data_IF_297144645145
#
_entry.id   IF_297144645145
#
_cell.length_a   1.000
_cell.length_b   1.000
_cell.length_c   1.000
_cell.angle_alpha   90.00
_cell.angle_beta   90.00
_cell.angle_gamma   90.00
#
_symmetry.space_group_name_H-M   'P 1'
#
loop_
_entity.id
_entity.type
_entity.pdbx_description
1 polymer ?
#
# COMPACT_ATOMS: atom_id res chain seq x y z
N UNK A 1 -17.53 16.87 14.23
CA UNK A 1 -17.59 15.50 14.20
C UNK A 1 -16.18 14.37 14.62
N UNK A 2 -15.86 13.69 15.52
CA UNK A 2 -14.54 12.62 15.54
C UNK A 2 -15.42 11.37 14.43
N UNK A 3 -14.22 11.64 13.22
CA UNK A 3 -14.98 9.81 12.27
C UNK A 3 -13.45 9.03 12.72
N UNK A 4 -13.16 7.91 12.44
CA UNK A 4 -12.10 7.39 12.06
C UNK A 4 -12.21 6.54 11.29
N UNK A 5 -11.75 6.14 10.34
CA UNK A 5 -11.66 5.45 9.19
C UNK A 5 -10.43 4.39 9.36
N UNK A 6 -10.68 3.18 9.35
CA UNK A 6 -9.91 1.92 9.40
C UNK A 6 -10.40 1.62 8.07
N UNK A 7 -8.71 1.22 7.18
CA UNK A 7 -8.65 0.74 5.91
C UNK A 7 -7.45 -0.70 6.44
N UNK A 8 -8.28 -2.19 6.12
CA UNK A 8 -7.60 -3.16 6.07
C UNK A 8 -7.32 -3.59 4.35
N UNK A 9 -6.44 -3.38 4.16
CA UNK A 9 -6.21 -3.56 2.08
C UNK A 9 -5.51 -5.26 2.12
N UNK A 10 -6.37 -5.41 1.19
CA UNK A 10 -6.21 -7.24 0.73
C UNK A 10 -6.42 -8.04 2.13
N UNK A 11 -7.31 -7.80 2.78
CA UNK A 11 -7.16 -9.10 3.73
C UNK A 11 -7.64 -10.52 3.45
N UNK A 12 -7.86 -10.63 1.75
CA UNK A 12 -8.69 -12.20 1.82
C UNK A 12 -7.30 -12.41 0.72
N UNK A 13 -6.62 -11.79 0.28
CA UNK A 13 -5.00 -12.27 -0.51
C UNK A 13 -4.48 -13.42 -0.04
N UNK A 14 -4.75 -13.77 0.60
CA UNK A 14 -3.29 -14.51 1.74
C UNK A 14 -3.54 -16.18 1.32
N UNK A 15 -4.32 -16.60 0.17
CA UNK A 15 -3.95 -17.97 -0.09
C UNK A 15 -4.25 -17.96 -1.53
N UNK A 16 -3.42 -17.89 -2.53
CA UNK A 16 -3.44 -18.23 -3.90
C UNK A 16 -2.29 -19.50 -3.82
N UNK A 17 -2.72 -20.27 -2.81
CA UNK A 17 -2.14 -22.04 -3.21
C UNK A 17 -3.02 -23.00 -2.51
N UNK A 18 -4.06 -22.74 -1.70
CA UNK A 18 -4.65 -23.51 -0.87
C UNK A 18 -6.44 -23.75 -2.55
N UNK A 19 -6.79 -24.85 -3.01
CA UNK A 19 -7.97 -25.64 -3.68
C UNK A 19 -8.93 -24.75 -2.95
N UNK A 20 -8.94 -23.64 -2.06
CA UNK A 20 -10.31 -23.35 -1.11
C UNK A 20 -10.02 -21.68 -1.09
N UNK A 21 -11.33 -21.31 -0.46
CA UNK A 21 -11.08 -19.80 -0.10
C UNK A 21 -10.69 -20.14 1.67
N UNK A 22 -9.27 -19.97 1.76
CA UNK A 22 -8.47 -19.43 3.12
C UNK A 22 -9.70 -19.35 4.37
N UNK A 23 -10.42 -20.29 4.86
CA UNK A 23 -10.76 -20.19 6.14
C UNK A 23 -9.21 -20.05 7.08
N UNK A 24 -9.08 -18.69 6.58
CA UNK A 24 -8.65 -17.42 7.97
C UNK A 24 -8.83 -18.27 9.21
N UNK A 25 -8.40 -18.97 10.18
CA UNK A 25 -8.33 -19.60 11.35
C UNK A 25 -9.13 -18.17 12.19
N UNK A 26 -10.52 -18.12 11.71
CA UNK A 26 -11.12 -16.58 12.16
C UNK A 26 -10.95 -16.95 13.91
N UNK A 27 -10.03 -16.45 14.51
CA UNK A 27 -9.65 -15.89 15.81
C UNK A 27 -11.16 -14.64 15.79
N UNK A 28 -11.96 -15.08 16.71
CA UNK A 28 -13.01 -14.18 17.24
C UNK A 28 -12.70 -13.03 17.23
N UNK A 29 -12.89 -11.79 16.35
CA UNK A 29 -12.64 -10.59 16.28
C UNK A 29 -13.61 -10.09 17.34
N UNK A 30 -13.09 -9.86 18.86
CA UNK A 30 -14.10 -9.49 19.75
C UNK A 30 -14.03 -8.22 20.26
N UNK A 31 -13.34 -7.12 19.27
CA UNK A 31 -13.70 -5.60 20.25
C UNK A 31 -15.04 -4.74 19.54
N UNK A 32 -15.54 -5.54 17.92
CA UNK A 32 -16.48 -4.54 17.46
C UNK A 32 -17.86 -5.76 17.48
N UNK A 33 -17.81 -7.30 18.20
CA UNK A 33 -18.98 -8.05 18.17
C UNK A 33 -20.14 -7.07 19.39
N UNK A 34 -19.95 -6.31 20.13
CA UNK A 34 -20.90 -5.58 21.33
C UNK A 34 -21.64 -4.39 20.03
N UNK A 35 -21.11 -4.32 18.59
CA UNK A 35 -21.40 -3.04 18.01
C UNK A 35 -22.79 -3.69 17.07
N UNK A 36 -23.66 -2.76 16.78
CA UNK A 36 -24.42 -3.18 15.77
C UNK A 36 -24.51 -1.97 14.61
N UNK A 37 -23.85 -2.43 13.76
CA UNK A 37 -23.31 -1.90 12.38
C UNK A 37 -24.80 -1.80 10.84
N UNK A 38 -24.31 -0.85 10.39
CA UNK A 38 -25.13 -0.92 9.10
C UNK A 38 -24.89 -2.51 7.77
N UNK A 39 -25.66 -2.70 7.44
CA UNK A 39 -24.91 -3.52 6.37
C UNK A 39 -23.78 -3.31 5.58
N UNK A 40 -23.19 -4.40 5.08
CA UNK A 40 -21.76 -3.57 4.80
C UNK A 40 -22.27 -2.83 3.18
N UNK A 41 -21.28 -2.45 2.37
CA UNK A 41 -21.76 -1.30 1.43
C UNK A 41 -20.47 -1.78 0.46
N UNK A 42 -20.59 -1.82 -0.78
CA UNK A 42 -19.63 -1.89 -2.03
C UNK A 42 -18.85 -0.91 -1.73
N UNK A 43 -17.46 -1.02 -2.01
CA UNK A 43 -16.52 0.15 -1.86
C UNK A 43 -15.61 0.40 -3.56
N UNK A 44 -16.84 0.38 -4.38
CA UNK A 44 -16.13 0.80 -5.71
C UNK A 44 -14.72 1.41 -6.04
N UNK A 45 -13.99 0.70 -6.64
CA UNK A 45 -12.69 1.20 -7.48
C UNK A 45 -11.86 0.80 -5.80
N UNK A 46 -11.68 0.02 -5.26
CA UNK A 46 -11.07 -0.60 -3.96
C UNK A 46 -10.67 0.43 -3.07
N UNK A 47 -9.86 -0.03 -1.98
CA UNK A 47 -9.34 1.05 -0.84
C UNK A 47 -8.71 2.47 -1.28
N UNK A 48 -7.96 2.19 -2.26
CA UNK A 48 -7.04 3.28 -2.84
C UNK A 48 -7.84 4.51 -3.66
N UNK A 49 -9.09 4.03 -3.95
CA UNK A 49 -9.94 5.20 -4.41
C UNK A 49 -10.80 5.98 -3.66
N UNK A 50 -10.88 5.03 -2.61
CA UNK A 50 -11.73 5.85 -1.57
C UNK A 50 -10.92 6.54 -0.83
N UNK A 51 -9.86 5.95 -0.41
CA UNK A 51 -8.44 6.88 0.64
C UNK A 51 -8.35 8.39 -0.92
N UNK A 52 -8.21 8.32 -2.08
CA UNK A 52 -7.93 9.52 -3.12
C UNK A 52 -9.10 10.17 -2.88
N UNK A 53 -10.32 10.01 -2.90
CA UNK A 53 -11.20 10.35 -2.62
C UNK A 53 -11.65 11.50 -1.75
N UNK A 54 -11.34 10.85 -0.48
CA UNK A 54 -11.59 11.19 0.83
C UNK A 54 -10.57 12.35 1.41
N UNK A 55 -9.29 12.38 0.58
CA UNK A 55 -8.21 13.59 1.11
C UNK A 55 -8.29 14.43 -0.60
N UNK A 56 -9.30 14.76 -1.37
CA UNK A 56 -9.74 15.46 -2.26
C UNK A 56 -8.39 15.47 -4.12
N UNK A 57 -8.36 14.23 -3.69
CA UNK A 57 -7.35 14.11 -5.06
C UNK A 57 -7.61 12.55 -5.29
N UNK A 58 -9.13 12.38 -5.83
CA UNK A 58 -9.67 11.53 -6.78
C UNK A 58 -9.43 11.14 -8.22
N UNK A 59 -8.35 11.95 -8.43
CA UNK A 59 -7.53 11.43 -10.00
C UNK A 59 -6.58 10.78 -9.43
N UNK A 60 -6.04 11.07 -8.68
CA UNK A 60 -5.41 10.56 -8.14
C UNK A 60 -5.43 8.57 -7.68
N UNK A 61 -6.48 8.66 -7.50
CA UNK A 61 -7.08 7.02 -7.56
C UNK A 61 -7.51 6.22 -9.44
N UNK A 62 -6.81 6.42 -10.62
CA UNK A 62 -6.73 6.58 -11.86
C UNK A 62 -5.20 6.75 -11.64
N UNK A 63 -4.48 6.86 -11.25
CA UNK A 63 -2.97 6.86 -11.51
C UNK A 63 -1.95 5.51 -11.07
N UNK A 64 -1.35 5.03 -11.54
CA UNK A 64 -0.48 3.75 -11.34
C UNK A 64 0.20 4.43 -10.04
N UNK A 65 0.62 3.52 -9.07
CA UNK A 65 0.76 3.75 -7.83
C UNK A 65 2.53 3.98 -8.10
N UNK A 66 3.14 3.62 -8.78
CA UNK A 66 4.76 3.92 -9.14
C UNK A 66 4.47 5.48 -9.52
N UNK A 67 3.73 6.03 -10.10
CA UNK A 67 3.43 7.58 -11.01
C UNK A 67 3.13 8.57 -9.86
N UNK A 68 2.10 8.02 -8.59
CA UNK A 68 1.70 8.74 -7.54
C UNK A 68 3.22 8.62 -6.81
N UNK A 69 3.84 8.10 -6.23
CA UNK A 69 5.03 7.96 -5.58
C UNK A 69 6.27 8.71 -6.35
N UNK A 70 6.50 8.80 -7.70
CA UNK A 70 7.24 9.63 -8.23
C UNK A 70 7.03 11.12 -7.91
N UNK A 71 5.87 11.31 -8.54
CA UNK A 71 5.00 12.39 -8.15
C UNK A 71 5.71 13.35 -6.68
N UNK A 72 5.45 12.36 -6.08
CA UNK A 72 5.60 13.00 -4.49
C UNK A 72 7.20 13.11 -4.18
N UNK A 73 7.78 12.58 -4.92
CA UNK A 73 9.16 12.75 -4.64
C UNK A 73 10.09 14.02 -5.28
N UNK A 74 9.15 14.63 -6.44
CA UNK A 74 9.64 15.78 -7.32
C UNK A 74 9.10 16.73 -6.59
N UNK A 75 8.32 16.98 -5.50
CA UNK A 75 7.55 18.33 -4.84
C UNK A 75 9.20 18.87 -4.17
N UNK A 76 9.91 17.51 -3.70
CA UNK A 76 10.81 18.11 -3.31
C UNK A 76 12.28 18.46 -3.47
N UNK A 77 12.66 18.08 -4.88
CA UNK A 77 13.35 18.25 -5.75
C UNK A 77 13.57 20.20 -5.89
N UNK A 78 14.86 20.05 -5.98
CA UNK A 78 15.39 21.68 -5.72
C UNK A 78 14.88 21.56 -8.11
N UNK A 79 14.43 22.77 -8.07
CA UNK A 79 14.06 23.25 -9.52
C UNK A 79 14.94 23.32 -10.54
N UNK A 80 16.51 23.14 -10.09
CA UNK A 80 17.99 23.01 -10.53
C UNK A 80 18.17 21.68 -11.18
N UNK A 81 17.42 20.17 -11.01
CA UNK A 81 17.85 18.85 -11.04
C UNK A 81 16.77 18.58 -12.22
N UNK A 82 15.35 19.48 -12.54
CA UNK A 82 14.98 19.05 -13.94
C UNK A 82 15.84 18.44 -15.10
N UNK A 83 16.25 17.63 -15.41
CA UNK A 83 17.06 17.66 -16.70
C UNK A 83 16.37 18.49 -17.55
N UNK A 84 16.89 19.64 -18.49
CA UNK A 84 16.43 20.04 -19.47
C UNK A 84 15.92 19.12 -20.34
N UNK A 85 14.53 18.55 -20.46
CA UNK A 85 13.69 18.35 -21.63
C UNK A 85 13.32 19.60 -22.05
N UNK A 86 14.24 19.38 -23.31
CA UNK A 86 14.32 20.16 -24.44
C UNK A 86 12.88 20.55 -25.09
N UNK A 87 12.09 21.40 -25.01
CA UNK A 87 10.75 21.25 -25.65
C UNK A 87 10.27 21.24 -26.51
N UNK A 88 10.90 20.21 -27.61
CA UNK A 88 11.07 19.99 -28.55
C UNK A 88 10.61 18.77 -29.68
N UNK A 89 9.79 17.62 -28.61
CA UNK A 89 9.26 16.68 -29.21
C UNK A 89 8.41 16.87 -28.27
N UNK A 90 6.54 16.55 -28.80
CA UNK A 90 5.77 16.56 -28.00
C UNK A 90 5.35 15.28 -28.03
N UNK A 91 5.43 14.11 -27.86
CA UNK A 91 5.77 12.46 -27.69
C UNK A 91 5.00 12.88 -26.06
N UNK A 92 3.73 12.62 -26.65
CA UNK A 92 2.88 12.45 -25.24
C UNK A 92 2.93 11.36 -24.35
N UNK A 93 4.28 10.67 -24.45
CA UNK A 93 4.36 9.66 -23.80
C UNK A 93 5.06 10.34 -22.57
N UNK A 94 4.58 10.05 -21.07
CA UNK A 94 4.84 10.08 -19.83
C UNK A 94 5.77 8.88 -19.64
N UNK A 95 7.39 9.02 -19.16
CA UNK A 95 7.94 7.51 -19.56
C UNK A 95 7.07 6.80 -18.11
N UNK A 96 7.60 5.82 -18.67
CA UNK A 96 6.66 4.72 -17.51
C UNK A 96 7.70 4.39 -16.17
N UNK A 97 7.58 4.51 -15.42
CA UNK A 97 7.59 4.75 -13.97
C UNK A 97 7.28 3.22 -13.66
N UNK A 98 8.38 2.69 -12.58
CA UNK A 98 8.14 1.63 -11.78
C UNK A 98 8.55 1.71 -10.50
N UNK A 99 7.99 1.17 -9.57
CA UNK A 99 8.26 0.29 -8.31
C UNK A 99 9.37 -0.94 -8.30
N UNK A 100 10.68 -0.55 -7.75
CA UNK A 100 11.50 -1.56 -7.65
C UNK A 100 11.46 -1.76 -6.04
N UNK A 101 11.43 -2.87 -5.88
CA UNK A 101 11.06 -3.30 -4.59
C UNK A 101 12.46 -4.36 -4.33
N UNK A 102 13.49 -4.37 -3.09
CA UNK A 102 14.69 -4.42 -2.68
C UNK A 102 14.09 -6.19 -2.24
N UNK A 103 14.32 -7.43 -2.69
CA UNK A 103 14.25 -8.27 -2.42
C UNK A 103 15.04 -9.82 -2.11
N UNK A 104 14.51 -10.44 -0.76
CA UNK A 104 15.57 -11.27 -0.69
C UNK A 104 15.03 -12.65 -0.91
N UNK A 105 15.44 -13.65 -1.66
CA UNK A 105 14.62 -14.45 -2.40
C UNK A 105 15.40 -15.83 -2.04
N UNK A 106 14.92 -16.82 -1.36
CA UNK A 106 15.19 -18.20 -1.35
C UNK A 106 15.31 -18.96 -2.72
N UNK A 107 16.54 -19.82 -3.08
CA UNK A 107 16.34 -20.70 -4.25
C UNK A 107 16.02 -22.08 -3.42
N UNK A 108 15.04 -22.96 -4.16
CA UNK A 108 14.48 -23.98 -3.37
C UNK A 108 14.82 -24.76 -4.66
N UNK A 109 15.06 -26.11 -4.65
CA UNK A 109 14.75 -27.27 -5.54
C UNK A 109 13.91 -27.05 -6.71
N UNK A 110 13.31 -26.30 -6.65
CA UNK A 110 12.27 -26.22 -8.12
C UNK A 110 11.29 -25.16 -8.41
N UNK A 111 11.49 -23.78 -7.37
CA UNK A 111 10.74 -22.85 -7.08
C UNK A 111 11.62 -21.97 -6.24
N UNK A 112 11.49 -20.88 -6.52
CA UNK A 112 11.68 -19.26 -5.72
C UNK A 112 10.94 -18.74 -4.54
N UNK A 113 11.56 -19.14 -3.23
CA UNK A 113 10.58 -18.83 -1.74
C UNK A 113 10.96 -17.64 -1.57
N UNK A 114 9.84 -16.81 -1.21
CA UNK A 114 9.88 -15.49 -0.83
C UNK A 114 9.34 -15.61 0.57
N UNK A 115 10.62 -15.54 1.64
CA UNK A 115 10.00 -15.61 3.20
C UNK A 115 9.47 -14.59 3.57
N UNK A 116 9.15 -14.60 4.68
CA UNK A 116 8.29 -13.48 5.52
C UNK A 116 9.32 -12.42 5.56
N UNK A 117 10.25 -12.28 5.73
CA UNK A 117 11.43 -11.11 5.87
C UNK A 117 12.33 -11.07 4.39
N UNK A 118 11.56 -11.65 3.39
CA UNK A 118 12.58 -10.91 1.92
C UNK A 118 11.83 -9.75 1.69
N UNK A 119 11.39 -9.20 2.65
CA UNK A 119 10.77 -8.11 1.56
C UNK A 119 12.01 -6.85 2.49
N UNK A 120 12.67 -6.31 1.63
CA UNK A 120 14.06 -5.66 2.63
C UNK A 120 13.71 -3.98 2.70
N UNK A 121 13.69 -3.75 3.75
CA UNK A 121 14.06 -2.03 4.05
C UNK A 121 15.88 -2.05 3.95
N UNK A 122 16.00 -1.34 2.86
CA UNK A 122 17.61 -0.83 3.06
C UNK A 122 17.52 0.66 3.96
N UNK A 123 18.51 0.61 4.94
CA UNK A 123 19.20 1.92 5.22
C UNK A 123 19.09 3.23 4.23
N UNK A 124 19.41 3.95 4.15
CA UNK A 124 19.36 4.81 3.77
C UNK A 124 20.98 5.17 2.95
N UNK A 125 21.70 5.23 3.52
CA UNK A 125 23.45 4.69 2.78
C UNK A 125 23.69 3.73 1.73
N UNK A 126 22.64 2.26 2.26
CA UNK A 126 22.78 1.63 1.42
C UNK A 126 21.82 1.26 -0.23
N UNK A 127 20.91 2.96 0.35
CA UNK A 127 19.83 2.65 -0.78
C UNK A 127 20.40 3.96 -1.72
N UNK A 128 21.65 4.38 -1.44
CA UNK A 128 22.22 5.85 -2.03
C UNK A 128 23.64 5.34 -2.62
N UNK A 129 24.04 4.34 -1.96
CA UNK A 129 24.84 3.05 -2.55
C UNK A 129 24.43 2.67 -4.20
N UNK A 130 23.32 1.94 -3.48
CA UNK A 130 22.53 0.96 -4.45
C UNK A 130 22.45 2.06 -5.84
N UNK A 131 21.57 2.93 -5.63
CA UNK A 131 21.38 4.03 -6.76
C UNK A 131 22.77 4.19 -7.34
N UNK A 132 23.46 4.98 -6.90
CA UNK A 132 24.95 5.27 -7.39
C UNK A 132 25.56 4.47 -8.36
N UNK A 133 25.61 2.92 -8.08
CA UNK A 133 26.20 1.85 -8.90
C UNK A 133 25.11 1.14 -9.64
N UNK A 134 24.07 1.40 -9.61
CA UNK A 134 22.79 1.30 -10.95
C UNK A 134 23.18 2.29 -11.99
N UNK A 135 23.40 3.71 -11.40
CA UNK A 135 23.74 4.13 -12.35
C UNK A 135 24.88 4.25 -13.30
N UNK A 136 25.66 3.83 -12.83
CA UNK A 136 27.54 3.37 -13.39
C UNK A 136 26.89 1.94 -14.43
N UNK A 137 25.89 1.48 -14.19
CA UNK A 137 25.82 0.18 -15.31
C UNK A 137 25.08 0.76 -16.01
N UNK A 138 23.23 0.92 -15.49
CA UNK A 138 22.60 1.32 -16.25
C UNK A 138 22.29 2.46 -16.85
N UNK A 139 22.72 3.74 -16.34
CA UNK A 139 22.46 5.02 -16.91
C UNK A 139 23.23 5.46 -18.10
N UNK A 140 23.87 4.60 -19.02
CA UNK A 140 23.87 4.66 -20.17
C UNK A 140 22.63 3.99 -20.96
N UNK A 141 21.96 3.48 -20.78
CA UNK A 141 20.43 2.93 -21.51
C UNK A 141 19.54 3.85 -20.77
N UNK A 142 19.82 5.39 -20.27
CA UNK A 142 18.88 6.22 -20.06
C UNK A 142 17.58 5.40 -18.20
N UNK A 143 17.92 4.83 -17.70
CA UNK A 143 17.53 4.05 -16.33
C UNK A 143 18.30 4.77 -15.38
N UNK A 144 17.08 5.27 -14.50
CA UNK A 144 17.54 5.59 -13.28
C UNK A 144 16.71 4.99 -12.25
N UNK A 145 17.68 5.04 -11.13
CA UNK A 145 17.07 4.17 -9.42
C UNK A 145 17.16 5.25 -9.11
N UNK A 146 15.62 5.68 -7.92
CA UNK A 146 15.48 6.55 -7.10
C UNK A 146 15.32 6.02 -5.69
N UNK A 147 15.52 6.08 -4.67
CA UNK A 147 15.23 5.98 -3.15
C UNK A 147 13.66 6.15 -2.92
N UNK A 148 13.12 5.55 -2.57
CA UNK A 148 11.49 6.14 -2.25
C UNK A 148 11.24 5.72 -1.31
N UNK A 149 12.01 5.55 0.01
CA UNK A 149 12.00 4.88 1.52
C UNK A 149 11.09 3.97 1.54
N UNK A 150 10.39 3.61 1.89
CA UNK A 150 9.41 2.41 2.41
C UNK A 150 8.90 1.84 1.39
N UNK A 151 8.98 2.31 -0.10
CA UNK A 151 8.51 1.66 -1.77
C UNK A 151 9.90 0.86 -1.97
N UNK A 152 10.77 1.43 -1.48
CA UNK A 152 12.04 1.07 -1.81
C UNK A 152 12.76 1.93 -2.80
N UNK A 153 12.53 1.64 -4.22
CA UNK A 153 13.25 2.53 -5.37
C UNK A 153 12.15 2.26 -6.37
N UNK A 154 12.34 3.99 -7.19
CA UNK A 154 11.35 4.34 -8.18
C UNK A 154 12.58 3.91 -9.28
N UNK A 155 12.23 3.35 -10.53
CA UNK A 155 12.44 2.90 -11.38
C UNK A 155 12.04 3.79 -12.44
N UNK A 156 12.88 4.76 -13.87
CA UNK A 156 12.50 5.30 -14.37
C UNK A 156 13.15 5.25 -15.87
N UNK A 157 12.75 5.51 -17.01
CA UNK A 157 13.17 4.95 -18.63
C UNK A 157 12.82 4.11 -18.93
N UNK A 158 12.45 2.90 -18.16
CA UNK A 158 11.75 1.95 -19.19
C UNK A 158 10.69 1.63 -19.13
N UNK A 159 9.92 1.43 -20.79
CA UNK A 159 8.51 1.24 -21.64
C UNK A 159 8.45 -0.11 -21.79
N UNK A 160 7.51 -0.58 -20.70
CA UNK A 160 6.67 -1.80 -20.49
C UNK A 160 5.18 -1.67 -20.77
N UNK A 161 4.71 -1.14 -22.04
CA UNK A 161 2.89 -0.54 -21.91
C UNK A 161 2.24 -2.26 -21.69
N UNK A 162 0.74 -2.20 -20.95
CA UNK A 162 0.47 -2.90 -21.24
C UNK A 162 1.13 -4.20 -19.75
N UNK A 163 1.66 -4.16 -19.19
CA UNK A 163 2.42 -5.26 -18.17
C UNK A 163 1.41 -5.25 -17.09
N UNK A 164 0.66 -6.19 -16.20
CA UNK A 164 0.49 -6.34 -15.35
C UNK A 164 1.48 -6.84 -14.08
N UNK A 165 1.65 -6.30 -13.09
CA UNK A 165 2.33 -7.01 -12.22
C UNK A 165 1.75 -7.07 -10.31
N UNK A 166 2.02 -7.44 -9.62
CA UNK A 166 1.62 -7.63 -8.43
C UNK A 166 2.41 -6.93 -7.03
N UNK A 167 1.81 -6.42 -6.52
CA UNK A 167 2.39 -5.93 -5.02
C UNK A 167 3.42 -6.71 -4.74
N UNK A 168 4.81 -7.10 -4.56
CA UNK A 168 5.42 -7.85 -3.19
C UNK A 168 4.86 -8.20 -2.31
N UNK A 169 4.69 -7.41 -1.67
CA UNK A 169 3.53 -7.36 0.15
C UNK A 169 2.84 -8.63 0.19
N UNK A 170 2.23 -8.73 -1.37
CA UNK A 170 1.10 -9.67 -1.01
C UNK A 170 1.69 -10.94 -1.47
N UNK A 171 3.04 -11.49 -2.01
CA UNK A 171 3.45 -12.07 -2.35
C UNK A 171 4.45 -13.09 -0.81
N UNK A 172 4.85 -12.52 -0.11
CA UNK A 172 5.03 -13.24 1.61
C UNK A 172 4.63 -14.40 1.56
N UNK A 173 5.36 -15.20 1.80
CA UNK A 173 5.05 -17.02 2.21
C UNK A 173 5.02 -17.64 0.83
N UNK A 174 4.62 -17.32 -0.71
CA UNK A 174 4.22 -17.88 -1.51
C UNK A 174 5.01 -17.82 -2.59
N UNK A 175 5.16 -18.81 -3.54
CA UNK A 175 5.99 -18.99 -4.65
C UNK A 175 5.84 -18.07 -5.92
N UNK A 176 6.90 -17.53 -6.35
CA UNK A 176 6.78 -16.30 -6.98
C UNK A 176 6.08 -16.90 -8.47
N UNK A 177 5.84 -17.82 -8.92
CA UNK A 177 5.86 -18.30 -10.60
C UNK A 177 4.59 -17.93 -10.98
N UNK A 178 3.41 -18.03 -10.08
CA UNK A 178 2.11 -17.67 -10.15
C UNK A 178 2.22 -15.69 -10.27
N UNK A 179 3.28 -15.13 -10.27
CA UNK A 179 2.83 -13.67 -10.02
C UNK A 179 3.86 -12.97 -10.56
N UNK A 180 4.84 -13.93 -11.50
CA UNK A 180 5.28 -13.35 -12.61
C UNK A 180 4.48 -12.15 -13.84
N UNK A 181 5.22 -11.10 -13.84
CA UNK A 181 4.93 -10.00 -14.85
C UNK A 181 4.05 -11.06 -16.14
N UNK A 182 2.66 -10.22 -16.54
CA UNK A 182 2.38 -10.97 -17.27
C UNK A 182 1.98 -9.78 -17.80
N UNK A 183 1.13 -10.23 -19.21
CA UNK A 183 0.53 -8.92 -20.38
C UNK A 183 1.31 -8.75 -21.45
N UNK A 184 1.57 -7.96 -22.06
CA UNK A 184 2.63 -7.50 -23.54
C UNK A 184 3.83 -7.21 -23.47
N UNK A 185 3.81 -6.12 -22.18
CA UNK A 185 5.08 -5.77 -22.17
C UNK A 185 6.05 -6.70 -20.80
N UNK A 186 5.34 -7.98 -20.68
CA UNK A 186 6.18 -8.46 -19.76
C UNK A 186 7.39 -9.22 -19.82
N UNK A 187 8.03 -9.66 -21.07
CA UNK A 187 9.13 -10.20 -21.43
C UNK A 187 10.11 -8.91 -21.27
N UNK A 188 9.83 -7.94 -21.83
CA UNK A 188 10.95 -7.01 -21.81
C UNK A 188 11.00 -6.69 -20.30
N UNK A 189 10.18 -6.15 -19.35
CA UNK A 189 10.32 -6.51 -17.85
C UNK A 189 10.96 -7.77 -17.13
N UNK A 190 10.82 -8.72 -17.73
CA UNK A 190 11.27 -9.93 -17.00
C UNK A 190 12.73 -10.26 -17.12
N UNK A 191 13.09 -9.60 -18.77
CA UNK A 191 14.39 -9.63 -19.18
C UNK A 191 15.39 -8.62 -18.10
N UNK A 192 14.86 -7.17 -18.10
CA UNK A 192 15.57 -6.17 -17.18
C UNK A 192 15.70 -6.56 -15.90
N UNK A 193 14.59 -7.49 -15.45
CA UNK A 193 14.52 -7.94 -13.92
C UNK A 193 16.03 -9.10 -13.85
N UNK A 194 15.90 -9.85 -14.94
CA UNK A 194 16.80 -10.76 -15.17
C UNK A 194 18.59 -10.24 -15.15
N UNK A 195 18.72 -9.15 -16.00
CA UNK A 195 19.74 -8.29 -16.47
C UNK A 195 19.96 -7.73 -14.64
N UNK A 196 19.06 -7.18 -13.90
CA UNK A 196 19.37 -6.58 -12.57
C UNK A 196 19.37 -7.72 -11.47
N UNK A 197 19.49 -8.71 -11.72
CA UNK A 197 19.47 -9.56 -11.15
C UNK A 197 20.97 -10.36 -10.96
N UNK A 198 21.15 -10.74 -12.03
CA UNK A 198 23.03 -10.88 -12.89
C UNK A 198 23.73 -9.87 -11.91
N UNK A 199 23.49 -8.35 -12.19
CA UNK A 199 24.42 -7.53 -11.64
C UNK A 199 24.25 -7.13 -10.31
N UNK A 200 23.26 -7.49 -9.40
CA UNK A 200 23.05 -7.74 -7.88
C UNK A 200 24.30 -8.94 -7.63
N UNK A 201 23.59 -9.80 -7.89
CA UNK A 201 24.77 -10.96 -7.94
C UNK A 201 26.66 -10.52 -7.04
N UNK A 202 26.79 -9.85 -8.11
CA UNK A 202 28.09 -9.59 -7.97
C UNK A 202 28.56 -8.05 -7.20
N UNK A 203 27.56 -7.65 -6.55
CA UNK A 203 27.79 -6.57 -5.85
C UNK A 203 28.67 -6.31 -4.79
N UNK A 204 29.16 -5.67 -4.19
CA UNK A 204 29.57 -5.82 -3.31
C UNK A 204 29.06 -5.28 -1.91
N UNK A 205 27.83 -4.75 -2.39
CA UNK A 205 27.16 -4.20 -0.98
C UNK A 205 26.62 -5.65 -0.43
N UNK A 206 25.91 -6.52 -1.17
CA UNK A 206 25.29 -7.97 -0.95
C UNK A 206 26.63 -9.00 -0.16
N UNK A 207 27.93 -8.58 -0.29
CA UNK A 207 29.40 -9.14 0.46
C UNK A 207 29.37 -8.42 2.12
N UNK A 208 29.17 -7.07 1.88
CA UNK A 208 29.03 -6.51 3.06
C UNK A 208 27.99 -6.80 3.60
N UNK A 209 26.92 -7.37 3.45
CA UNK A 209 25.76 -7.82 4.09
C UNK A 209 25.52 -8.88 4.69
N UNK A 210 26.27 -9.43 4.08
CA UNK A 210 26.47 -11.38 4.19
C UNK A 210 27.78 -11.35 5.23
N UNK A 211 28.84 -10.52 5.74
CA UNK A 211 29.70 -10.67 6.41
C UNK A 211 28.90 -10.14 8.50
N UNK A 212 27.73 -9.09 7.28
CA UNK A 212 27.13 -9.06 8.66
C UNK A 212 25.62 -9.87 9.32
N UNK A 213 25.77 -10.71 8.76
CA UNK A 213 24.70 -11.63 8.65
C UNK A 213 22.98 -11.31 8.23
N UNK A 214 23.15 -10.25 7.60
CA UNK A 214 22.10 -9.73 7.04
C UNK A 214 21.37 -10.50 5.68
N UNK A 215 20.32 -10.46 5.22
CA UNK A 215 19.61 -10.56 3.94
C UNK A 215 20.24 -10.39 3.14
N UNK A 216 20.69 -11.06 1.83
CA UNK A 216 21.07 -10.42 0.47
C UNK A 216 19.66 -9.72 -0.04
N UNK A 217 20.33 -8.86 -1.24
CA UNK A 217 19.69 -8.25 -2.12
C UNK A 217 19.60 -9.00 -3.18
N UNK A 218 18.66 -9.88 -3.29
CA UNK A 218 18.33 -11.22 -4.54
C UNK A 218 17.97 -11.05 -5.93
N UNK A 219 16.98 -9.89 -5.77
CA UNK A 219 16.04 -9.16 -6.81
C UNK A 219 16.14 -8.04 -6.28
N UNK A 220 15.76 -7.09 -7.32
CA UNK A 220 14.40 -5.68 -7.52
C UNK A 220 13.27 -6.17 -7.74
N UNK A 221 12.33 -6.09 -7.31
CA UNK A 221 11.12 -6.83 -7.88
C UNK A 221 9.98 -5.28 -8.33
N UNK A 222 9.85 -5.71 -9.65
CA UNK A 222 9.60 -4.03 -10.34
C UNK A 222 8.28 -4.24 -10.71
N UNK A 223 7.45 -2.93 -10.09
CA UNK A 223 5.83 -3.31 -10.30
C UNK A 223 5.21 -2.01 -9.72
N UNK A 224 3.87 -2.24 -9.86
CA UNK A 224 2.76 -0.51 -9.79
C UNK A 224 3.16 0.38 -11.12
N UNK A 225 3.66 -0.01 -11.74
CA UNK A 225 3.82 0.86 -13.27
C UNK A 225 3.39 0.21 -14.22
N UNK A 226 3.44 0.89 -15.67
CA UNK A 226 3.01 -0.22 -17.35
C UNK A 226 2.21 0.34 -17.71
N UNK A 227 1.16 0.59 -16.78
CA UNK A 227 -0.62 0.94 -17.50
C UNK A 227 -0.92 2.31 -17.03
N UNK A 228 -1.05 2.97 -18.58
CA UNK A 228 -1.14 4.30 -18.50
C UNK A 228 -2.87 4.00 -18.24
N UNK A 229 -3.31 5.09 -17.55
CA UNK A 229 -4.94 5.41 -16.75
C UNK A 229 -5.85 5.43 -17.67
N UNK A 230 -6.77 4.22 -17.34
CA UNK A 230 -7.94 3.78 -18.23
C UNK A 230 -8.40 4.82 -18.32
N UNK A 231 -8.87 5.63 -19.60
CA UNK A 231 -10.00 6.77 -19.61
C UNK A 231 -10.49 7.77 -18.32
N UNK A 232 -10.10 8.74 -18.08
CA UNK A 232 -10.22 9.42 -16.76
C UNK A 232 -11.11 10.08 -16.60
N UNK A 233 -12.31 9.98 -18.07
CA UNK A 233 -13.44 10.55 -18.09
C UNK A 233 -14.86 9.45 -17.22
N UNK A 234 -14.49 8.41 -18.05
CA UNK A 234 -14.94 6.98 -17.35
C UNK A 234 -15.17 7.18 -15.95
N UNK A 235 -14.14 7.13 -15.16
CA UNK A 235 -13.33 6.91 -13.38
C UNK A 235 -14.14 7.90 -12.91
N UNK A 236 -13.90 9.39 -13.52
CA UNK A 236 -14.20 10.28 -12.87
C UNK A 236 -15.94 10.08 -12.94
N UNK A 237 -16.98 9.92 -13.95
CA UNK A 237 -18.30 9.42 -13.76
C UNK A 237 -18.69 8.59 -12.87
N UNK A 238 -17.76 7.52 -12.28
CA UNK A 238 -18.09 7.06 -11.22
C UNK A 238 -17.83 7.35 -10.01
N UNK A 239 -16.86 8.16 -9.69
CA UNK A 239 -16.52 9.26 -8.78
C UNK A 239 -17.46 10.01 -8.52
N UNK A 240 -18.41 10.49 -8.92
CA UNK A 240 -19.50 11.02 -8.76
C UNK A 240 -21.09 10.92 -7.58
N UNK A 241 -20.86 9.29 -7.37
CA UNK A 241 -21.75 8.90 -6.31
C UNK A 241 -21.30 9.19 -5.15
N UNK A 242 -20.28 10.29 -4.43
CA UNK A 242 -20.26 10.42 -3.06
C UNK A 242 -21.11 11.18 -2.30
N UNK A 243 -21.64 10.25 -1.71
CA UNK A 243 -22.63 10.96 -0.78
C UNK A 243 -21.69 11.65 0.45
N UNK A 244 -21.63 12.84 0.83
CA UNK A 244 -20.69 13.19 1.99
C UNK A 244 -19.13 12.80 1.62
N UNK A 245 -18.62 13.16 0.75
CA UNK A 245 -17.00 13.03 1.18
C UNK A 245 -16.19 13.39 2.12
N UNK A 246 -16.07 12.93 2.91
CA UNK A 246 -15.43 13.34 4.46
C UNK A 246 -14.15 13.62 4.06
N UNK A 247 -13.71 14.66 4.02
CA UNK A 247 -12.64 15.27 3.85
C UNK A 247 -11.35 14.69 5.32
N UNK A 248 -10.66 13.88 5.27
CA UNK A 248 -9.63 13.08 6.09
C UNK A 248 -8.95 14.64 6.31
N UNK A 249 -8.22 14.93 7.14
CA UNK A 249 -7.45 16.05 7.98
C UNK A 249 -6.27 15.17 8.07
N UNK A 250 -6.38 13.87 8.16
CA UNK A 250 -5.13 12.87 9.00
C UNK A 250 -5.04 11.67 8.06
N UNK A 251 -3.72 11.36 7.86
CA UNK A 251 -3.22 9.82 7.53
C UNK A 251 -2.49 9.19 8.15
N UNK A 252 -2.42 7.88 9.05
CA UNK A 252 -1.88 6.67 9.67
C UNK A 252 -1.46 5.83 8.95
N UNK A 253 -0.37 5.25 8.40
CA UNK A 253 0.07 4.60 7.36
C UNK A 253 1.44 4.62 7.30
N UNK A 254 2.10 3.63 7.14
CA UNK A 254 3.54 3.34 6.83
C UNK A 254 3.43 2.97 5.33
N UNK A 255 2.52 2.40 4.45
CA UNK A 255 2.22 2.57 3.16
C UNK A 255 2.93 3.83 2.59
N UNK A 256 3.63 3.44 1.43
CA UNK A 256 4.50 4.73 0.49
C UNK A 256 3.47 5.11 -0.27
N UNK A 257 2.56 4.63 -1.18
CA UNK A 257 1.45 5.02 -1.42
C UNK A 257 0.92 6.54 -0.77
N UNK A 258 0.00 5.62 0.37
CA UNK A 258 -0.54 6.58 0.98
C UNK A 258 0.05 8.00 1.48
N UNK A 259 1.12 7.94 2.24
CA UNK A 259 2.44 9.20 2.35
C UNK A 259 2.35 9.78 0.98
N UNK A 260 2.64 9.64 0.04
CA UNK A 260 2.87 9.88 -1.19
C UNK A 260 1.54 10.59 -1.75
N UNK A 261 0.22 10.16 -1.48
CA UNK A 261 -0.70 10.79 -1.55
C UNK A 261 -1.17 11.72 -0.73
N UNK A 262 -1.05 11.73 0.74
CA UNK A 262 -1.06 12.41 2.04
C UNK A 262 -0.57 14.09 1.31
N UNK A 263 1.14 14.10 0.57
CA UNK A 263 2.09 14.94 0.63
C UNK A 263 1.23 15.36 -0.54
N UNK A 264 1.25 14.56 -2.13
CA UNK A 264 0.15 15.10 -3.27
C UNK A 264 -1.13 16.21 -2.79
N UNK A 265 -1.83 15.72 -1.49
CA UNK A 265 -2.82 16.48 -0.79
C UNK A 265 -2.55 17.48 -0.14
N UNK A 266 -1.96 17.65 0.46
CA UNK A 266 -1.30 18.33 1.35
C UNK A 266 -1.72 17.96 2.66
N UNK A 267 -2.06 16.88 3.05
CA UNK A 267 -2.51 16.56 4.08
C UNK A 267 -1.24 15.94 5.08
N UNK A 268 -1.83 15.85 6.48
CA UNK A 268 -0.83 15.42 7.21
C UNK A 268 -0.76 13.79 7.25
N UNK A 269 0.46 13.50 7.31
CA UNK A 269 0.55 11.66 7.13
C UNK A 269 1.42 11.53 7.86
N UNK A 270 1.21 10.55 9.05
CA UNK A 270 2.63 9.98 10.04
C UNK A 270 2.40 8.25 9.77
N UNK A 271 3.54 8.04 10.00
CA UNK A 271 3.67 6.67 10.38
C UNK A 271 2.94 5.84 11.44
N UNK A 272 2.28 4.87 10.96
CA UNK A 272 1.54 4.30 11.71
C UNK A 272 2.33 3.79 13.05
N UNK A 273 3.40 3.80 13.02
CA UNK A 273 4.46 3.23 14.26
C UNK A 273 4.18 2.33 15.12
N UNK A 274 3.30 0.93 14.71
CA UNK A 274 2.57 0.19 15.40
C UNK A 274 3.93 -1.11 15.84
N UNK A 275 4.78 -0.76 16.20
CA UNK A 275 5.84 -1.39 17.21
C UNK A 275 5.08 -2.09 18.18
N UNK A 276 5.71 -3.14 18.55
CA UNK A 276 5.06 -3.77 19.72
C UNK A 276 4.91 -3.00 21.04
N UNK A 277 4.88 -2.20 21.29
CA UNK A 277 5.03 -1.52 22.38
C UNK A 277 4.48 0.09 22.36
N UNK A 278 3.38 0.33 21.11
CA UNK A 278 3.09 1.68 21.25
C UNK A 278 1.31 1.39 21.50
N UNK A 279 0.55 1.49 22.03
CA UNK A 279 -0.81 1.47 22.54
C UNK A 279 -1.02 2.04 21.47
N UNK A 280 -1.94 1.68 20.74
CA UNK A 280 -2.55 2.61 19.81
C UNK A 280 -3.73 3.30 20.58
N UNK A 281 -4.22 3.30 21.64
CA UNK A 281 -5.14 4.28 22.42
C UNK A 281 -4.29 5.87 22.72
N UNK A 282 -2.77 5.87 22.57
CA UNK A 282 -2.31 6.74 23.19
C UNK A 282 -2.19 7.56 21.84
N UNK A 283 -2.00 6.87 20.74
CA UNK A 283 -2.04 7.42 19.27
C UNK A 283 -3.74 7.96 18.71
N UNK A 284 -4.61 7.07 19.22
CA UNK A 284 -5.97 8.02 19.08
C UNK A 284 -6.67 9.21 19.92
N UNK A 285 -5.53 9.05 21.02
CA UNK A 285 -5.59 10.33 21.93
C UNK A 285 -4.91 11.61 21.10
N UNK A 286 -3.83 11.45 20.38
CA UNK A 286 -2.76 12.35 20.27
C UNK A 286 -3.83 13.03 19.16
N UNK A 287 -4.58 12.23 18.59
CA UNK A 287 -5.19 12.19 16.82
C UNK A 287 -6.13 13.09 17.17
N UNK A 288 -7.05 12.96 18.12
CA UNK A 288 -7.78 13.58 18.61
C UNK A 288 -7.90 15.19 19.61
N UNK A 289 -7.11 14.80 20.43
CA UNK A 289 -6.83 16.25 21.04
C UNK A 289 -6.60 17.30 20.68
N UNK A 290 -6.31 17.39 19.70
CA UNK A 290 -5.68 18.27 18.81
C UNK A 290 -6.71 19.45 17.71
N UNK A 291 -7.76 18.70 17.35
CA UNK A 291 -9.13 19.47 16.80
C UNK A 291 -10.18 18.16 16.62
N UNK A 292 -11.72 18.83 16.13
CA UNK A 292 -12.42 18.56 15.56
C UNK A 292 -11.80 17.75 14.15
N UNK A 293 -12.23 16.75 13.62
CA UNK A 293 -11.97 16.22 12.44
C UNK A 293 -11.72 14.48 12.28
N UNK A 294 -11.80 14.71 11.34
CA UNK A 294 -11.63 12.94 10.55
C UNK A 294 -10.82 11.95 10.12
N UNK A 295 -9.84 11.32 10.93
CA UNK A 295 -8.46 10.67 10.47
C UNK A 295 -9.10 9.20 9.85
N UNK A 296 -8.21 9.10 9.32
CA UNK A 296 -7.65 8.01 8.63
C UNK A 296 -6.19 6.66 8.52
N UNK A 297 -6.82 5.71 9.25
CA UNK A 297 -5.82 4.39 9.52
C UNK A 297 -5.22 3.60 8.41
N UNK A 298 -4.82 3.40 8.24
CA UNK A 298 -4.26 1.97 7.22
C UNK A 298 -3.31 0.73 7.77
N UNK A 299 -4.04 -0.58 8.15
CA UNK A 299 -3.27 -1.18 8.01
C UNK A 299 -2.00 -1.90 7.28
N UNK A 300 -1.12 -1.85 7.85
CA UNK A 300 0.24 -3.13 6.77
C UNK A 300 -0.11 -3.62 6.04
N UNK A 301 -0.03 -3.99 5.13
CA UNK A 301 -0.44 -4.88 3.83
C UNK A 301 0.56 -6.41 4.01
N UNK A 302 2.04 -6.26 4.55
CA UNK A 302 2.82 -7.36 5.15
C UNK A 302 3.18 -7.09 6.40
N UNK A 303 2.57 -8.33 6.22
CA UNK A 303 3.26 -9.26 8.25
C UNK A 303 2.26 -8.97 9.05
N UNK A 304 0.62 -8.58 8.11
CA UNK A 304 -0.98 -8.13 9.43
C UNK A 304 -0.82 -9.67 10.12
N UNK A 305 -0.87 -9.39 11.21
CA UNK A 305 -1.82 -10.12 12.33
C UNK A 305 -3.16 -9.90 13.05
N UNK A 306 -4.08 -10.85 12.09
CA UNK A 306 -5.43 -10.37 12.49
C UNK A 306 -5.58 -10.06 14.05
N UNK A 307 -5.44 -11.22 14.56
CA UNK A 307 -5.63 -11.39 16.06
C UNK A 307 -4.89 -9.97 17.29
N UNK A 308 -4.04 -10.38 16.20
CA UNK A 308 -2.91 -8.81 17.59
C UNK A 308 -3.73 -7.53 16.42
N UNK A 309 -3.77 -7.11 15.40
CA UNK A 309 -4.95 -6.28 14.87
C UNK A 309 -5.61 -5.81 15.32
N UNK A 310 -6.85 -6.69 15.59
CA UNK A 310 -7.94 -6.52 16.40
C UNK A 310 -7.71 -6.12 18.02
N UNK A 311 -6.86 -7.05 18.88
CA UNK A 311 -6.36 -6.66 20.04
C UNK A 311 -6.13 -5.22 20.23
N UNK A 312 -5.16 -4.75 19.30
CA UNK A 312 -4.14 -3.74 19.65
C UNK A 312 -4.59 -2.55 18.73
N UNK A 313 -5.59 -2.25 17.88
CA UNK A 313 -5.88 -1.66 17.30
C UNK A 313 -7.31 -1.49 16.78
N UNK A 314 -8.33 -2.37 17.04
CA UNK A 314 -9.98 -2.60 16.57
C UNK A 314 -10.43 -2.45 17.98
N UNK A 315 -9.86 -2.99 19.20
CA UNK A 315 -10.86 -2.87 20.43
C UNK A 315 -10.42 -1.46 21.12
N UNK A 316 -9.03 -1.01 20.67
CA UNK A 316 -9.29 0.47 21.25
C UNK A 316 -10.51 1.49 20.73
N UNK A 317 -10.16 1.62 19.49
CA UNK A 317 -11.42 2.04 18.92
C UNK A 317 -12.60 1.42 18.90
N UNK A 318 -13.12 0.71 19.05
CA UNK A 318 -14.28 0.52 19.48
C UNK A 318 -14.56 1.32 21.37
N UNK A 319 -13.68 0.64 22.46
CA UNK A 319 -13.39 1.33 23.39
C UNK A 319 -13.80 2.96 23.05
N UNK A 320 -12.75 3.47 22.58
CA UNK A 320 -13.53 5.43 22.33
C UNK A 320 -14.54 5.45 21.75
N UNK A 321 -15.17 4.68 20.94
CA UNK A 321 -16.03 4.85 20.86
C UNK A 321 -17.66 4.88 21.60
N UNK A 322 -17.67 3.36 22.28
CA UNK A 322 -18.16 3.53 23.78
C UNK A 322 -18.12 3.72 24.54
N UNK A 323 -17.00 4.79 25.03
CA UNK A 323 -16.75 6.20 25.74
C UNK A 323 -17.26 7.10 25.33
N UNK A 324 -17.64 7.63 23.60
CA UNK A 324 -17.81 8.92 23.14
C UNK A 324 -16.75 10.26 22.70
N UNK A 325 -15.78 9.13 22.39
CA UNK A 325 -14.60 10.01 22.28
C UNK A 325 -14.57 9.93 20.80
N UNK A 326 -15.01 9.22 19.91
CA UNK A 326 -15.82 9.06 18.93
C UNK A 326 -16.91 8.76 18.85
N UNK A 327 -17.80 9.19 17.36
CA UNK A 327 -18.83 9.51 16.94
C UNK A 327 -19.60 8.42 15.94
N UNK A 328 -18.22 8.26 14.98
CA UNK A 328 -18.33 7.29 14.37
C UNK A 328 -17.22 6.59 13.91
N UNK A 329 -17.51 5.07 13.41
CA UNK A 329 -15.94 4.64 13.13
C UNK A 329 -16.79 3.73 11.83
N UNK A 330 -15.63 3.86 10.54
CA UNK A 330 -15.84 2.78 9.39
C UNK A 330 -14.99 1.82 9.45
N UNK A 331 -14.94 0.98 9.03
CA UNK A 331 -14.35 -0.15 8.79
C UNK A 331 -14.50 -0.90 7.20
N UNK A 332 -12.93 -0.52 6.60
CA UNK A 332 -12.79 -0.84 5.08
C UNK A 332 -12.26 -1.67 5.09
N UNK A 333 -12.49 -3.01 4.16
CA UNK A 333 -11.79 -4.18 4.09
C UNK A 333 -12.01 -5.01 2.70
N UNK A 334 -10.79 -4.91 1.75
CA UNK A 334 -10.87 -5.24 0.31
C UNK A 334 -11.99 -4.75 -0.15
N UNK A 335 -13.19 -4.68 -1.00
CA UNK A 335 -13.98 -4.15 -1.71
C UNK A 335 -14.95 -3.28 -1.10
N UNK A 336 -15.29 -3.60 0.45
CA UNK A 336 -16.15 -3.50 1.32
C UNK A 336 -16.36 -2.51 2.56
N UNK A 337 -17.37 -1.60 2.90
CA UNK A 337 -16.81 -0.83 4.33
C UNK A 337 -18.44 -0.89 4.98
N UNK A 338 -18.16 -1.22 6.07
CA UNK A 338 -19.27 -0.94 7.27
C UNK A 338 -18.81 0.18 8.00
N UNK A 339 -20.32 0.74 8.85
CA UNK A 339 -20.26 1.96 9.48
C UNK A 339 -20.76 1.92 10.80
N UNK A 340 -20.01 2.44 11.70
CA UNK A 340 -20.79 2.47 13.02
C UNK A 340 -20.79 3.53 13.71
N UNK A 341 -21.59 4.26 14.66
CA UNK A 341 -21.78 5.19 15.51
C UNK A 341 -22.57 4.67 17.05
N UNK A 342 -22.40 6.00 17.83
CA UNK A 342 -22.79 5.65 19.45
C UNK A 342 -23.85 5.25 19.76
N UNK A 343 -25.04 5.49 18.53
CA UNK A 343 -26.06 5.42 18.79
C UNK A 343 -26.71 3.95 18.07
N UNK A 344 -25.94 2.80 17.20
CA UNK A 344 -26.30 1.57 16.64
C UNK A 344 -26.14 1.10 17.83
N UNK A 345 -25.75 1.47 19.15
CA UNK A 345 -26.10 0.39 20.14
C UNK A 345 -27.32 0.52 20.86
N UNK A 346 -28.27 1.40 20.30
CA UNK A 346 -29.70 1.23 20.75
C UNK A 346 -30.53 0.62 19.55
N UNK A 347 -30.03 0.05 18.65
CA UNK A 347 -30.69 -0.36 17.39
C UNK A 347 -30.48 -2.33 17.81
N UNK A 348 -30.94 -2.13 18.74
CA UNK A 348 -31.66 -3.74 19.21
C UNK A 348 -31.87 -4.98 18.26
N UNK A 349 -32.59 -4.45 17.29
CA UNK A 349 -33.24 -5.44 16.21
C UNK A 349 -32.58 -5.81 15.61
N UNK A 350 -31.15 -4.91 15.47
CA UNK A 350 -29.86 -5.26 14.31
C UNK A 350 -29.21 -6.60 15.27
N UNK A 351 -28.59 -7.59 14.36
CA UNK A 351 -27.41 -8.71 14.65
C UNK A 351 -26.31 -8.15 15.11
N UNK A 352 -25.71 -8.55 16.10
CA UNK A 352 -24.28 -8.77 16.73
C UNK A 352 -23.30 -9.62 15.88
N UNK A 353 -22.19 -8.73 14.79
CA UNK A 353 -21.48 -9.17 14.29
C UNK A 353 -20.52 -9.13 14.21
N UNK A 354 -18.96 -9.86 14.24
CA UNK A 354 -17.71 -9.36 14.29
C UNK A 354 -17.78 -8.16 12.82
N UNK A 355 -16.52 -7.37 13.29
CA UNK A 355 -16.13 -6.51 12.03
C UNK A 355 -15.60 -7.50 10.73
N UNK A 356 -14.78 -8.42 11.46
CA UNK A 356 -14.34 -9.51 9.95
C UNK A 356 -15.48 -10.54 9.31
N UNK A 357 -16.42 -10.60 10.19
CA UNK A 357 -17.93 -11.37 9.48
C UNK A 357 -19.18 -10.16 8.38
N UNK A 358 -18.77 -9.47 9.15
CA UNK A 358 -19.32 -8.18 8.74
C UNK A 358 -18.89 -7.91 6.86
N UNK A 359 -17.54 -7.49 6.82
CA UNK A 359 -16.74 -7.32 5.44
C UNK A 359 -16.62 -8.54 5.08
N UNK A 360 -16.43 -9.73 5.44
CA UNK A 360 -16.13 -10.98 3.99
C UNK A 360 -17.85 -11.75 4.13
N UNK A 361 -18.82 -11.70 5.03
CA UNK A 361 -20.08 -12.19 4.22
C UNK A 361 -20.78 -11.35 3.11
N UNK A 362 -20.78 -12.27 1.97
CA UNK A 362 -21.37 -11.28 0.53
C UNK A 362 -22.77 -11.14 0.77
N UNK A 363 -23.58 -9.89 0.58
CA UNK A 363 -24.92 -9.95 0.51
C UNK A 363 -25.21 -11.14 -0.28
N UNK A 364 -26.16 -11.81 0.12
CA UNK A 364 -27.01 -12.40 -0.97
C UNK A 364 -27.98 -11.72 -0.97
#
# INVERSE_FOLDING_TARGET
>A
MRELVVIIPDLFLRDVGSDGPAAVAMAPATALTALRYAAPRLMRGGWRAMLARGVGRADLALVDVASVIDASLRIDAPVESAPDVVADTVTDTVPDVWLAAPLHLLAGLKTLHFPANGLLRLPPDEAAELSARFAEVFGADGLTLTPAGSAGFVLRGFAAPGTLTVDPARLIGDGLEASLPAGAGSAALRTLASEIEMWLHDLPLNRRRELRGEPRISSLWLWGGGQPPRDPLTAIASAADTDGAVRWARLLADDAWVQALARLAGVESQPLGVSADVAFDARLDELFDRNEGSACVIAPLAGLDLERYDRTCIAPVAAALAAGRLERCVVAANDRWIAVSRGDRLRFWRPRRTWLAAVTEGGA
#
